data_IF_222833907068
#
_entry.id   IF_222833907068
#
_cell.length_a   1.000
_cell.length_b   1.000
_cell.length_c   1.000
_cell.angle_alpha   90.00
_cell.angle_beta   90.00
_cell.angle_gamma   90.00
#
_symmetry.space_group_name_H-M   'P 1'
#
loop_
_entity.id
_entity.type
_entity.pdbx_description
1 polymer ?
#
# COMPACT_ATOMS: atom_id res chain seq x y z
N UNK A 1 -19.50 -23.76 -3.27
CA UNK A 1 -18.82 -22.54 -3.13
C UNK A 1 -18.11 -22.19 -4.29
N UNK A 2 -18.73 -20.87 -4.74
CA UNK A 2 -18.88 -20.21 -6.06
C UNK A 2 -17.43 -18.88 -5.68
N UNK A 3 -16.24 -20.39 -6.07
CA UNK A 3 -14.93 -19.63 -6.54
C UNK A 3 -15.33 -18.18 -7.37
N UNK A 4 -15.51 -16.91 -6.64
CA UNK A 4 -15.92 -15.72 -7.08
C UNK A 4 -14.43 -15.16 -8.16
N UNK A 5 -14.35 -15.80 -9.58
CA UNK A 5 -13.38 -15.22 -10.29
C UNK A 5 -13.19 -13.34 -10.12
N UNK A 6 -12.31 -12.85 -9.12
CA UNK A 6 -11.93 -11.57 -9.34
C UNK A 6 -10.42 -11.63 -10.39
N UNK A 7 -10.91 -10.65 -11.33
CA UNK A 7 -10.05 -10.24 -12.25
C UNK A 7 -8.73 -9.41 -11.31
N UNK A 8 -8.21 -9.96 -12.11
CA UNK A 8 -6.83 -9.32 -11.22
C UNK A 8 -6.63 -8.28 -11.08
N UNK A 9 -6.50 -7.09 -10.55
CA UNK A 9 -6.66 -5.56 -10.35
C UNK A 9 -8.09 -4.94 -10.56
N UNK A 10 -9.33 -5.59 -10.09
CA UNK A 10 -10.71 -5.18 -9.75
C UNK A 10 -10.55 -4.60 -8.15
N UNK A 11 -11.31 -3.53 -7.48
CA UNK A 11 -11.13 -3.32 -6.06
C UNK A 11 -11.90 -4.46 -5.82
N UNK A 12 -11.92 -4.25 -4.29
CA UNK A 12 -12.49 -5.81 -3.59
C UNK A 12 -12.97 -5.07 -2.66
N UNK A 13 -13.80 -5.26 -1.44
CA UNK A 13 -14.85 -4.86 -0.55
C UNK A 13 -14.36 -6.07 0.04
N UNK A 14 -13.95 -6.22 1.61
CA UNK A 14 -13.81 -7.37 2.23
C UNK A 14 -14.85 -6.85 3.30
N UNK A 15 -15.66 -7.58 3.37
CA UNK A 15 -16.60 -7.87 4.68
C UNK A 15 -16.24 -8.95 5.66
N UNK A 16 -16.95 -8.40 7.50
CA UNK A 16 -16.46 -9.09 8.26
C UNK A 16 -17.61 -8.55 9.20
N UNK A 17 -18.11 -9.85 9.58
CA UNK A 17 -19.06 -9.54 10.47
C UNK A 17 -20.04 -10.77 10.97
N UNK A 18 -20.36 -10.97 12.21
CA UNK A 18 -21.00 -12.01 12.58
C UNK A 18 -22.37 -12.01 11.84
N UNK A 19 -22.99 -11.21 12.11
CA UNK A 19 -24.44 -11.29 11.30
C UNK A 19 -24.74 -11.24 9.97
N UNK A 20 -24.94 -12.69 9.81
CA UNK A 20 -25.22 -12.96 8.42
C UNK A 20 -26.26 -12.36 7.31
N UNK A 21 -27.30 -11.58 8.25
CA UNK A 21 -27.84 -10.58 7.81
C UNK A 21 -27.35 -9.77 7.13
N UNK A 22 -26.67 -9.09 7.95
CA UNK A 22 -25.88 -7.66 7.70
C UNK A 22 -25.11 -7.92 6.57
N UNK A 23 -24.41 -9.24 6.86
CA UNK A 23 -23.19 -9.37 5.78
C UNK A 23 -24.45 -9.54 4.36
N UNK A 24 -25.43 -10.12 4.03
CA UNK A 24 -25.91 -10.57 2.82
C UNK A 24 -26.31 -9.07 2.28
N UNK A 25 -26.67 -8.41 3.29
CA UNK A 25 -27.16 -6.86 2.85
C UNK A 25 -26.55 -6.16 2.45
N UNK A 26 -25.16 -5.92 3.32
CA UNK A 26 -23.56 -5.49 2.32
C UNK A 26 -23.09 -5.96 1.27
N UNK A 27 -23.59 -7.32 0.93
CA UNK A 27 -22.82 -7.81 -0.84
C UNK A 27 -24.06 -7.59 -1.23
N UNK A 28 -25.04 -7.28 -1.45
CA UNK A 28 -25.93 -7.57 -2.10
C UNK A 28 -25.78 -5.75 -2.56
N UNK A 29 -25.73 -4.81 -1.59
CA UNK A 29 -25.25 -3.58 -1.89
C UNK A 29 -23.72 -3.00 -2.53
N UNK A 30 -23.03 -3.47 -2.25
CA UNK A 30 -21.51 -3.38 -2.98
C UNK A 30 -21.84 -4.24 -4.53
N UNK A 31 -22.37 -5.22 -4.47
CA UNK A 31 -22.79 -6.30 -5.88
C UNK A 31 -23.38 -5.44 -6.64
N UNK A 32 -24.36 -4.53 -6.26
CA UNK A 32 -25.44 -3.27 -7.29
C UNK A 32 -24.54 -2.50 -7.77
N UNK A 33 -23.41 -2.29 -7.13
CA UNK A 33 -22.33 -1.30 -7.69
C UNK A 33 -21.13 -1.46 -8.34
N UNK A 34 -21.03 -2.93 -8.92
CA UNK A 34 -20.19 -3.62 -9.42
C UNK A 34 -18.76 -4.00 -8.57
N UNK A 35 -19.06 -3.93 -7.43
CA UNK A 35 -17.69 -3.91 -6.76
C UNK A 35 -17.75 -5.59 -6.43
N UNK A 36 -16.58 -6.34 -6.66
CA UNK A 36 -16.31 -7.78 -5.59
C UNK A 36 -16.51 -7.41 -4.18
N UNK A 37 -16.56 -8.42 -3.64
CA UNK A 37 -16.77 -8.90 -2.69
C UNK A 37 -16.37 -10.32 -2.30
N UNK A 38 -15.49 -9.84 -0.89
CA UNK A 38 -15.47 -11.56 -0.08
C UNK A 38 -16.45 -10.99 1.34
N UNK A 39 -16.82 -11.63 1.78
CA UNK A 39 -17.28 -11.59 3.26
C UNK A 39 -17.41 -12.98 3.67
N UNK A 40 -16.86 -12.57 4.64
CA UNK A 40 -16.21 -13.37 6.58
C UNK A 40 -17.11 -13.30 7.68
N UNK A 41 -17.50 -14.54 8.12
CA UNK A 41 -18.33 -14.82 9.28
C UNK A 41 -18.06 -14.51 10.95
N UNK A 42 -16.53 -14.36 10.68
CA UNK A 42 -15.65 -13.98 11.55
C UNK A 42 -14.07 -13.64 11.11
N UNK A 43 -13.42 -12.93 11.86
CA UNK A 43 -12.02 -12.46 12.48
C UNK A 43 -11.39 -13.37 12.10
N UNK A 44 -10.98 -14.64 12.45
CA UNK A 44 -10.81 -15.73 12.14
C UNK A 44 -10.01 -16.12 10.46
N UNK A 45 -11.58 -16.42 10.17
CA UNK A 45 -12.00 -16.56 8.64
C UNK A 45 -11.60 -15.85 7.81
N UNK A 46 -11.22 -14.62 8.04
CA UNK A 46 -10.30 -13.07 7.69
C UNK A 46 -8.90 -13.79 7.69
N UNK A 47 -8.63 -13.99 8.57
CA UNK A 47 -6.99 -14.11 9.05
C UNK A 47 -6.18 -14.56 8.36
N UNK A 48 -6.99 -16.31 7.68
CA UNK A 48 -7.06 -17.36 7.79
C UNK A 48 -6.66 -17.45 6.07
N UNK A 49 -7.32 -16.39 5.78
CA UNK A 49 -7.71 -16.66 4.07
C UNK A 49 -6.84 -15.58 2.95
N UNK A 50 -6.58 -16.47 1.98
CA UNK A 50 -5.15 -15.86 1.04
C UNK A 50 -6.16 -14.61 0.40
N UNK A 51 -5.99 -13.83 0.58
CA UNK A 51 -6.53 -11.97 0.15
C UNK A 51 -6.08 -11.75 -1.29
N UNK A 52 -6.77 -11.35 -2.36
CA UNK A 52 -6.39 -11.21 -3.23
C UNK A 52 -5.17 -9.91 -3.50
N UNK A 53 -4.48 -9.96 -4.31
CA UNK A 53 -3.49 -9.12 -5.01
C UNK A 53 -4.22 -8.25 -5.56
N UNK A 54 -5.06 -7.42 -4.91
CA UNK A 54 -6.02 -6.10 -5.38
C UNK A 54 -6.02 -4.96 -4.27
N UNK A 55 -6.41 -3.73 -5.55
CA UNK A 55 -6.71 -2.97 -3.74
C UNK A 55 -8.14 -3.36 -3.22
N UNK A 56 -7.65 -2.71 -2.54
CA UNK A 56 -8.63 -3.33 -1.22
C UNK A 56 -9.17 -2.50 -0.23
N UNK A 57 -10.80 -2.59 0.17
CA UNK A 57 -11.55 -1.63 1.42
C UNK A 57 -12.25 -2.79 2.34
N UNK A 58 -11.53 -2.85 3.87
CA UNK A 58 -12.31 -3.46 4.55
C UNK A 58 -13.63 -2.90 5.64
N UNK A 59 -14.29 -3.72 5.47
CA UNK A 59 -15.98 -3.20 6.27
C UNK A 59 -16.11 -3.99 7.36
N UNK A 60 -15.91 -3.75 8.44
CA UNK A 60 -15.50 -4.78 9.61
C UNK A 60 -16.53 -4.40 10.95
N UNK A 61 -17.07 -5.04 11.22
CA UNK A 61 -17.86 -4.64 12.20
C UNK A 61 -17.06 -4.95 13.90
N UNK A 62 -16.99 -4.09 14.59
CA UNK A 62 -16.09 -3.73 16.08
C UNK A 62 -16.39 -4.92 17.08
N UNK A 63 -17.54 -5.36 16.87
CA UNK A 63 -17.79 -6.51 18.38
C UNK A 63 -18.41 -7.59 17.71
N UNK A 64 -17.49 -8.83 17.41
CA UNK A 64 -17.52 -9.85 17.09
C UNK A 64 -17.17 -10.93 17.93
N UNK A 65 -17.30 -12.02 18.09
CA UNK A 65 -17.42 -13.34 19.36
C UNK A 65 -15.31 -13.54 18.66
N UNK A 66 -15.06 -13.78 20.02
CA UNK A 66 -13.96 -14.16 20.33
C UNK A 66 -12.13 -13.13 19.64
N UNK A 67 -12.88 -12.38 18.55
CA UNK A 67 -11.55 -11.48 18.00
C UNK A 67 -12.44 -10.26 17.83
N UNK A 68 -12.42 -8.88 18.03
CA UNK A 68 -13.19 -7.49 17.85
C UNK A 68 -12.38 -7.36 16.63
N UNK A 69 -13.56 -6.58 16.01
CA UNK A 69 -12.43 -5.56 14.29
C UNK A 69 -11.55 -5.09 14.52
N UNK A 70 -11.10 -4.29 15.92
CA UNK A 70 -9.55 -3.67 16.05
C UNK A 70 -8.77 -4.49 16.24
N UNK A 71 -8.86 -5.58 17.05
CA UNK A 71 -7.98 -6.81 16.94
C UNK A 71 -7.43 -7.11 16.15
N UNK A 72 -8.46 -7.47 14.93
CA UNK A 72 -8.54 -8.15 13.96
C UNK A 72 -7.62 -7.28 12.67
N UNK A 73 -8.05 -6.24 12.73
CA UNK A 73 -7.40 -4.85 11.94
C UNK A 73 -5.89 -4.79 12.40
N UNK A 74 -5.47 -4.89 13.84
CA UNK A 74 -4.36 -4.48 14.08
C UNK A 74 -3.37 -5.92 13.62
N UNK A 75 -3.83 -7.11 13.84
CA UNK A 75 -3.27 -8.27 13.52
C UNK A 75 -3.00 -8.43 11.74
N UNK A 76 -3.66 -7.52 10.67
CA UNK A 76 -3.63 -7.83 9.19
C UNK A 76 -2.09 -6.41 9.45
N UNK A 77 -2.54 -5.51 10.24
CA UNK A 77 -1.22 -4.86 10.23
C UNK A 77 0.53 -5.26 10.51
N UNK A 78 0.35 -6.02 11.56
CA UNK A 78 1.19 -6.97 12.37
C UNK A 78 1.69 -7.77 11.11
N UNK A 79 1.35 -8.07 10.11
CA UNK A 79 1.36 -9.47 9.22
C UNK A 79 1.79 -8.30 7.41
N UNK A 80 1.88 -7.24 8.27
CA UNK A 80 2.30 -6.33 6.78
C UNK A 80 1.12 -5.93 5.67
N UNK A 81 -0.19 -6.66 6.08
CA UNK A 81 -1.60 -6.07 5.38
C UNK A 81 -2.06 -5.06 5.39
N UNK A 82 -1.46 -4.22 4.62
CA UNK A 82 -2.46 -2.64 5.18
C UNK A 82 -3.85 -2.07 4.45
N UNK A 83 -4.72 -2.74 4.74
CA UNK A 83 -5.47 -2.37 4.02
C UNK A 83 -6.76 -1.46 4.53
N UNK A 84 -7.36 -0.29 3.94
CA UNK A 84 -8.07 0.83 4.97
C UNK A 84 -9.26 0.04 5.21
N UNK A 85 -9.62 0.80 6.40
CA UNK A 85 -10.84 0.07 7.29
C UNK A 85 -11.52 0.80 7.69
N UNK A 86 -13.32 0.60 7.70
CA UNK A 86 -14.09 0.98 7.80
C UNK A 86 -14.90 0.34 8.77
N UNK A 87 -15.01 0.58 10.26
CA UNK A 87 -15.41 0.20 11.01
C UNK A 87 -17.00 0.24 11.52
N UNK A 88 -18.01 -0.80 11.71
CA UNK A 88 -19.31 -0.58 11.52
C UNK A 88 -19.72 -1.24 13.60
N UNK A 89 -20.45 -0.41 13.90
CA UNK A 89 -20.72 -0.85 15.38
C UNK A 89 -22.23 -0.39 15.60
N UNK A 90 -22.76 -1.12 16.68
CA UNK A 90 -23.96 -1.34 17.00
C UNK A 90 -24.45 0.15 18.26
N UNK A 91 -23.63 0.12 18.98
CA UNK A 91 -22.95 1.20 19.76
C UNK A 91 -22.13 2.50 19.33
N UNK A 92 -21.63 3.05 18.87
CA UNK A 92 -20.50 4.03 18.88
C UNK A 92 -20.85 5.35 20.21
N UNK A 93 -19.63 5.30 20.89
CA UNK A 93 -19.14 6.59 21.71
C UNK A 93 -18.06 7.01 20.90
N UNK A 94 -17.89 8.55 21.57
CA UNK A 94 -16.61 9.30 21.26
C UNK A 94 -15.54 8.91 21.23
N UNK A 95 -15.29 7.83 22.50
CA UNK A 95 -13.62 7.12 22.98
C UNK A 95 -13.42 6.32 21.74
N UNK A 96 -14.74 5.12 21.25
CA UNK A 96 -14.00 4.32 20.18
C UNK A 96 -13.86 4.85 18.89
N UNK A 97 -14.64 6.01 18.30
CA UNK A 97 -14.56 7.00 17.04
C UNK A 97 -13.17 7.24 16.97
N UNK A 98 -12.93 7.73 18.36
CA UNK A 98 -11.44 8.31 18.42
C UNK A 98 -10.33 7.34 18.58
N UNK A 99 -10.72 6.14 19.10
CA UNK A 99 -9.54 4.52 19.16
C UNK A 99 -9.92 4.43 17.58
N UNK A 100 -10.66 4.40 16.73
CA UNK A 100 -10.28 3.97 15.06
C UNK A 100 -10.12 5.21 14.48
N UNK A 101 -10.24 6.21 14.43
CA UNK A 101 -8.92 7.13 13.94
C UNK A 101 -7.66 7.17 14.04
N UNK A 102 -7.53 6.99 15.29
CA UNK A 102 -5.70 6.88 15.96
C UNK A 102 -5.28 5.41 15.26
N UNK A 103 -6.32 4.79 15.00
CA UNK A 103 -5.72 3.16 14.11
C UNK A 103 -5.68 3.51 12.60
N UNK A 104 -5.89 4.36 12.22
CA UNK A 104 -5.91 4.60 11.42
C UNK A 104 -6.95 4.57 10.10
N UNK A 105 -8.55 4.02 11.09
CA UNK A 105 -9.59 4.05 9.90
C UNK A 105 -9.67 4.99 9.07
N UNK A 106 -10.40 4.84 7.89
CA UNK A 106 -10.67 5.10 6.88
C UNK A 106 -12.26 6.13 7.43
N UNK A 107 -12.95 5.47 7.52
CA UNK A 107 -14.08 6.09 8.31
C UNK A 107 -14.79 4.88 9.61
N UNK A 108 -15.88 5.77 10.46
CA UNK A 108 -16.68 4.83 11.88
C UNK A 108 -18.27 5.16 11.66
N UNK A 109 -18.95 4.11 11.15
CA UNK A 109 -20.28 4.38 10.93
C UNK A 109 -21.14 3.36 12.03
N UNK A 110 -21.52 3.92 12.72
CA UNK A 110 -23.07 3.54 13.96
C UNK A 110 -24.27 2.73 13.05
N UNK A 111 -24.23 1.42 13.29
CA UNK A 111 -25.67 0.62 12.82
C UNK A 111 -26.91 1.40 13.76
N UNK A 112 -28.27 1.79 13.24
CA UNK A 112 -28.20 1.64 11.56
C UNK A 112 -27.56 2.94 11.27
N UNK A 113 -26.80 2.48 9.80
CA UNK A 113 -26.02 3.56 8.77
C UNK A 113 -27.15 3.41 7.35
N UNK A 114 -27.02 4.71 6.66
CA UNK A 114 -26.93 5.01 5.60
C UNK A 114 -26.39 4.05 4.33
N UNK A 115 -27.44 3.55 3.45
CA UNK A 115 -26.48 3.13 2.54
C UNK A 115 -25.32 3.98 1.60
N UNK A 116 -25.62 5.31 1.90
CA UNK A 116 -24.70 6.76 0.76
C UNK A 116 -23.50 6.36 1.35
N UNK A 117 -23.96 6.66 3.10
CA UNK A 117 -22.56 7.00 4.25
C UNK A 117 -21.57 6.04 4.15
N UNK A 118 -22.30 4.38 3.69
CA UNK A 118 -21.21 3.09 3.72
C UNK A 118 -20.45 3.46 2.84
N UNK A 119 -21.48 3.33 1.53
CA UNK A 119 -20.71 3.81 0.23
C UNK A 119 -19.36 4.53 -0.14
N UNK A 120 -19.90 5.90 0.38
CA UNK A 120 -19.25 7.24 0.16
C UNK A 120 -18.04 6.79 0.45
N UNK A 121 -17.87 5.70 1.92
CA UNK A 121 -16.63 5.86 3.19
C UNK A 121 -15.76 4.46 1.82
N UNK A 122 -16.15 3.55 1.34
CA UNK A 122 -15.63 2.38 0.89
C UNK A 122 -15.05 2.96 -0.59
N UNK A 123 -15.85 4.02 -1.19
CA UNK A 123 -15.04 4.95 -2.31
C UNK A 123 -13.97 5.39 -1.70
N UNK A 124 -13.91 6.09 -0.92
CA UNK A 124 -12.70 7.03 -0.10
C UNK A 124 -11.46 5.45 0.20
N UNK A 125 -12.01 5.01 0.41
CA UNK A 125 -11.00 3.25 1.29
C UNK A 125 -10.51 3.00 -0.17
N UNK A 126 -11.04 2.55 -0.92
CA UNK A 126 -10.60 1.94 -2.46
C UNK A 126 -9.75 3.15 -3.10
N UNK A 127 -10.15 4.25 -3.33
CA UNK A 127 -9.35 5.28 -3.63
C UNK A 127 -7.93 5.58 -2.88
N UNK A 128 -8.11 5.49 -1.88
CA UNK A 128 -6.30 5.30 -1.10
C UNK A 128 -6.12 4.04 -1.14
N UNK A 129 -6.19 3.28 -1.17
CA UNK A 129 -5.77 1.88 -1.46
C UNK A 129 -5.11 1.88 -2.69
N UNK A 130 -5.91 2.15 -4.20
CA UNK A 130 -5.06 2.48 -5.06
C UNK A 130 -3.65 3.20 -5.34
N UNK A 131 -4.15 4.43 -5.09
CA UNK A 131 -3.44 5.33 -4.71
C UNK A 131 -1.90 4.66 -4.19
N UNK A 132 -1.96 4.03 -2.80
CA UNK A 132 -0.92 4.03 -2.18
C UNK A 132 -0.04 2.67 -2.87
N UNK A 133 -1.17 1.33 -3.42
CA UNK A 133 -0.26 0.43 -4.34
C UNK A 133 0.11 0.95 -5.53
N UNK A 134 -0.32 1.85 -6.24
CA UNK A 134 0.50 2.53 -7.15
C UNK A 134 1.98 3.59 -7.21
N UNK A 135 1.50 3.69 -5.96
CA UNK A 135 3.19 4.36 -5.35
C UNK A 135 4.05 3.15 -4.64
N UNK A 136 3.84 1.85 -4.01
CA UNK A 136 4.12 1.01 -3.71
C UNK A 136 4.85 0.07 -5.20
N UNK A 137 4.18 0.05 -5.88
CA UNK A 137 4.40 -0.41 -7.48
C UNK A 137 5.73 0.20 -7.97
N UNK A 138 5.53 1.70 -8.13
CA UNK A 138 6.27 2.65 -9.14
C UNK A 138 7.76 2.88 -8.06
N UNK A 139 7.78 2.43 -6.53
CA UNK A 139 8.69 2.03 -6.01
C UNK A 139 9.62 0.86 -5.56
N UNK A 140 8.64 -0.12 -6.04
CA UNK A 140 9.15 -1.43 -6.19
C UNK A 140 10.11 -1.37 -7.86
N UNK A 141 9.76 -0.96 -8.56
CA UNK A 141 9.89 -0.46 -9.64
C UNK A 141 11.74 0.14 -9.59
N UNK A 142 11.32 1.03 -8.96
CA UNK A 142 13.04 1.88 -8.91
C UNK A 142 13.79 1.17 -8.07
N UNK A 143 13.36 -0.14 -6.88
CA UNK A 143 14.38 -0.73 -6.40
C UNK A 143 14.51 -2.27 -7.72
N UNK A 144 13.96 -2.61 -8.70
CA UNK A 144 14.71 -3.45 -9.56
C UNK A 144 15.43 -2.61 -10.23
N UNK A 145 14.91 -2.06 -10.95
CA UNK A 145 16.00 -0.69 -11.91
C UNK A 145 17.54 -0.46 -11.06
N UNK A 146 17.36 0.00 -9.80
CA UNK A 146 18.43 0.05 -8.62
C UNK A 146 19.44 -0.96 -8.54
N UNK A 147 18.96 -2.06 -8.52
CA UNK A 147 19.51 -3.35 -8.30
C UNK A 147 20.24 -3.75 -9.59
N UNK A 148 19.77 -3.98 -10.90
CA UNK A 148 20.72 -3.76 -12.15
C UNK A 148 21.40 -2.60 -12.51
N UNK A 149 22.46 -1.52 -11.34
CA UNK A 149 22.98 -0.66 -11.70
C UNK A 149 24.25 -1.33 -11.11
N UNK A 150 25.88 -1.73 -11.72
CA UNK A 150 26.64 -1.90 -11.46
C UNK A 150 27.74 -1.56 -9.90
N UNK A 151 28.70 -1.54 -9.68
CA UNK A 151 29.06 -1.16 -8.07
C UNK A 151 29.69 0.79 -8.88
N UNK A 152 29.80 0.23 -10.09
CA UNK A 152 30.61 1.89 -10.62
C UNK A 152 29.50 2.81 -11.01
N UNK A 153 28.27 2.73 -11.51
CA UNK A 153 27.37 3.24 -11.49
C UNK A 153 26.27 3.90 -10.71
N UNK A 154 26.56 2.72 -9.35
CA UNK A 154 25.88 3.36 -7.77
C UNK A 154 26.81 4.76 -7.18
N UNK A 155 28.00 4.24 -7.80
CA UNK A 155 28.98 5.54 -6.81
C UNK A 155 28.94 6.50 -7.95
N UNK A 156 28.31 6.40 -8.84
CA UNK A 156 28.54 7.80 -10.20
C UNK A 156 27.01 8.46 -9.75
N UNK A 157 26.06 7.13 -9.34
CA UNK A 157 24.61 7.99 -9.33
C UNK A 157 24.57 8.41 -7.75
N UNK A 158 25.57 8.37 -7.06
CA UNK A 158 25.88 8.87 -5.26
C UNK A 158 26.70 10.32 -5.69
N UNK A 159 27.89 10.64 -6.49
CA UNK A 159 27.65 11.97 -6.95
C UNK A 159 26.94 12.74 -7.71
N UNK A 160 26.17 12.48 -8.89
CA UNK A 160 25.37 12.95 -9.28
C UNK A 160 24.12 13.58 -8.33
N UNK A 161 23.52 12.64 -7.76
CA UNK A 161 22.33 13.16 -6.54
C UNK A 161 22.97 14.14 -5.85
N UNK A 162 24.22 14.19 -5.71
CA UNK A 162 25.00 15.22 -4.67
C UNK A 162 25.44 16.06 -5.25
N UNK A 163 25.02 16.44 -6.33
CA UNK A 163 25.11 17.45 -7.29
C UNK A 163 26.61 17.74 -7.43
N UNK A 164 27.65 16.90 -7.57
CA UNK A 164 29.06 16.59 -8.25
C UNK A 164 28.90 16.69 -9.20
N UNK A 165 30.01 17.57 -10.27
CA UNK A 165 30.50 17.57 -11.73
C UNK A 165 31.49 16.27 -11.52
N UNK A 166 31.07 15.85 -13.09
CA UNK A 166 31.71 14.87 -13.88
C UNK A 166 33.43 14.65 -13.36
N UNK A 167 34.04 15.59 -13.48
CA UNK A 167 35.22 15.80 -12.77
C UNK A 167 35.55 15.26 -11.42
N UNK A 168 34.79 16.32 -10.74
CA UNK A 168 34.93 15.79 -9.01
C UNK A 168 34.50 14.27 -8.86
N UNK A 169 33.47 14.10 -9.37
CA UNK A 169 33.12 12.77 -9.15
C UNK A 169 34.41 11.67 -10.10
N UNK A 170 34.79 11.65 -10.85
CA UNK A 170 36.10 11.00 -11.13
C UNK A 170 37.24 11.38 -10.06
N UNK A 171 37.39 12.24 -9.98
CA UNK A 171 38.59 12.39 -8.28
C UNK A 171 38.39 11.25 -7.46
N UNK A 172 36.80 11.46 -6.88
CA UNK A 172 36.35 11.05 -6.33
C UNK A 172 36.57 9.22 -6.04
N UNK A 173 36.17 9.06 -7.64
CA UNK A 173 36.72 7.25 -7.43
C UNK A 173 37.51 6.43 -8.71
N UNK A 174 38.27 7.70 -8.41
CA UNK A 174 39.86 7.51 -9.14
C UNK A 174 39.22 6.77 -10.62
N UNK A 175 38.95 7.18 -11.44
CA UNK A 175 38.58 6.83 -13.00
C UNK A 175 38.64 8.05 -13.78
N UNK A 176 38.56 8.31 -15.01
CA UNK A 176 38.91 9.60 -15.68
C UNK A 176 37.17 10.31 -15.87
N UNK A 177 37.18 11.53 -16.28
CA UNK A 177 36.05 11.87 -16.82
C UNK A 177 35.08 11.37 -17.81
N UNK A 178 35.72 11.21 -19.03
CA UNK A 178 35.07 10.26 -20.20
C UNK A 178 34.38 8.89 -19.74
N UNK A 179 35.42 8.00 -18.59
CA UNK A 179 34.51 6.87 -17.72
C UNK A 179 33.39 7.24 -16.97
N UNK A 180 33.54 7.92 -16.76
CA UNK A 180 32.18 8.90 -15.48
C UNK A 180 31.11 9.08 -16.43
N UNK A 181 31.21 9.80 -17.85
CA UNK A 181 30.42 10.31 -18.97
C UNK A 181 29.53 8.79 -19.40
N UNK A 182 30.23 7.91 -19.59
CA UNK A 182 29.73 6.65 -19.85
C UNK A 182 28.92 5.94 -18.67
N UNK A 183 29.49 5.75 -17.56
CA UNK A 183 28.86 5.01 -16.66
C UNK A 183 27.55 5.93 -16.21
N UNK A 184 27.09 7.46 -16.33
CA UNK A 184 26.60 7.90 -15.71
C UNK A 184 25.39 7.79 -17.12
N UNK A 185 25.60 7.53 -18.16
CA UNK A 185 24.65 7.65 -19.36
C UNK A 185 23.91 6.25 -18.99
N UNK A 186 24.93 5.43 -19.07
CA UNK A 186 24.34 3.83 -18.31
C UNK A 186 23.49 3.89 -17.55
N UNK A 187 23.90 4.41 -16.05
CA UNK A 187 22.85 4.41 -15.16
C UNK A 187 21.53 5.32 -15.30
N UNK A 188 21.83 6.14 -16.03
CA UNK A 188 20.22 7.21 -16.25
C UNK A 188 19.65 6.13 -17.91
N UNK A 189 20.79 5.49 -18.24
CA UNK A 189 19.46 4.43 -18.97
C UNK A 189 18.84 3.32 -18.35
N UNK A 190 19.41 2.66 -17.31
CA UNK A 190 18.49 1.47 -16.18
C UNK A 190 17.89 1.98 -15.60
N UNK A 191 17.79 3.18 -14.78
CA UNK A 191 17.04 4.12 -14.03
C UNK A 191 15.90 4.66 -14.69
N UNK A 192 15.70 4.46 -15.97
CA UNK A 192 14.70 4.94 -17.14
C UNK A 192 14.11 6.81 -16.95
N UNK A 193 15.65 7.15 -16.55
CA UNK A 193 15.52 8.55 -16.18
C UNK A 193 15.86 9.85 -17.21
N UNK A 194 15.44 10.58 -17.48
CA UNK A 194 16.01 11.45 -18.77
C UNK A 194 16.28 12.37 -17.93
N UNK A 195 16.25 13.13 -16.93
CA UNK A 195 17.14 14.50 -16.07
C UNK A 195 17.60 14.07 -15.27
N UNK A 196 18.60 14.90 -14.45
CA UNK A 196 19.09 15.02 -12.83
C UNK A 196 17.88 15.10 -12.36
N UNK A 197 17.18 16.23 -12.07
CA UNK A 197 15.78 16.17 -11.05
C UNK A 197 15.08 15.03 -10.99
N UNK A 198 14.74 14.71 -11.92
CA UNK A 198 13.88 12.73 -12.14
C UNK A 198 14.85 11.73 -11.39
N UNK A 199 15.84 11.44 -11.63
CA UNK A 199 17.26 10.91 -10.81
C UNK A 199 17.23 11.16 -9.26
N UNK A 200 17.51 12.29 -9.11
CA UNK A 200 17.14 12.77 -7.27
C UNK A 200 15.47 12.05 -6.79
N UNK A 201 14.69 12.59 -7.20
CA UNK A 201 13.61 12.31 -6.92
C UNK A 201 13.67 10.69 -6.37
N UNK A 202 13.69 9.63 -8.05
CA UNK A 202 14.02 8.20 -7.64
C UNK A 202 15.08 7.56 -6.23
N UNK A 203 15.98 8.88 -6.38
CA UNK A 203 16.97 8.04 -5.23
C UNK A 203 16.41 8.37 -3.81
N UNK A 204 15.70 9.43 -3.72
CA UNK A 204 15.37 9.50 -2.48
C UNK A 204 14.03 8.53 -2.13
N UNK A 205 13.30 8.80 -3.14
CA UNK A 205 12.45 7.75 -2.96
C UNK A 205 12.71 5.80 -2.31
N UNK A 206 13.85 5.66 -3.02
CA UNK A 206 14.41 4.60 -2.72
C UNK A 206 15.07 4.42 -1.63
N UNK A 207 15.64 5.65 -1.11
CA UNK A 207 16.83 5.94 0.02
C UNK A 207 15.33 5.69 1.64
N UNK A 208 14.20 6.61 1.28
CA UNK A 208 13.11 6.47 2.53
C UNK A 208 12.63 5.38 2.94
N UNK A 209 12.17 4.32 1.51
CA UNK A 209 12.20 2.81 1.54
C UNK A 209 13.05 2.03 2.28
N UNK A 210 14.40 2.37 2.32
CA UNK A 210 15.23 1.50 2.82
C UNK A 210 15.34 1.76 4.23
N UNK A 211 15.19 2.89 4.85
CA UNK A 211 14.67 3.10 6.22
C UNK A 211 13.63 3.12 6.71
N UNK A 212 12.56 2.77 6.17
CA UNK A 212 11.25 2.37 6.72
C UNK A 212 11.64 0.44 6.96
N UNK A 213 12.37 -0.18 5.99
CA UNK A 213 12.58 -1.42 6.06
C UNK A 213 13.42 -1.69 6.68
N UNK A 214 14.25 -0.98 7.54
CA UNK A 214 15.65 -1.13 8.30
C UNK A 214 16.73 -1.83 7.72
N UNK A 215 16.40 -1.96 6.15
CA UNK A 215 17.29 -2.02 5.28
C UNK A 215 18.84 -1.31 4.73
N UNK A 216 19.60 -1.45 4.72
CA UNK A 216 20.88 -1.05 4.72
C UNK A 216 20.98 -0.83 2.94
N UNK A 217 21.02 0.74 2.27
CA UNK A 217 21.53 0.74 1.19
C UNK A 217 22.50 -0.41 0.85
N UNK A 218 22.45 -1.65 -0.29
CA UNK A 218 24.07 -1.68 -0.78
C UNK A 218 24.52 -0.97 -0.97
N UNK A 219 26.11 -1.12 -0.90
CA UNK A 219 27.04 0.27 -1.15
C UNK A 219 27.73 -0.42 -2.62
#
# INVERSE_FOLDING_TARGET
>A
MATIQIKAGNPVVIIVDDDALVRRSLESLFRSVDFAVLAFGSAHDLLDADLPDAPACLVIDVRMPQMGGFECHGQLLDRGIDIPAIFLTGHGDIPMTVKAMKAGAVDFLTKPYREQDILEAVYAGLSSATVKRSADEQTKALRERYALLTRRERQVMDGVVRGLLNKQIAGKIGISEITVKLHRSSMMRKMERRTVPDLVRAADAIATQFASDGSKIPA
#
